data_IF_804506390781
#
_entry.id   IF_804506390781
#
_cell.length_a   1.000
_cell.length_b   1.000
_cell.length_c   1.000
_cell.angle_alpha   90.00
_cell.angle_beta   90.00
_cell.angle_gamma   90.00
#
_symmetry.space_group_name_H-M   'P 1'
#
loop_
_entity.id
_entity.type
_entity.pdbx_description
1 polymer ?
#
# COMPACT_ATOMS: atom_id res chain seq x y z
N UNK A 1 -14.90 38.10 -3.84
CA UNK A 1 -13.55 37.59 -3.71
C UNK A 1 -13.77 36.28 -4.67
N UNK A 2 -13.12 35.64 -5.86
CA UNK A 2 -13.15 34.82 -5.96
C UNK A 2 -12.96 33.73 -5.14
N UNK A 3 -13.58 32.50 -5.85
CA UNK A 3 -12.82 31.27 -4.91
C UNK A 3 -11.50 30.63 -5.26
N UNK A 4 -11.08 30.31 -4.90
CA UNK A 4 -9.80 29.94 -4.88
C UNK A 4 -9.87 28.46 -5.55
N UNK A 5 -9.57 28.37 -6.67
CA UNK A 5 -9.63 27.03 -7.76
C UNK A 5 -8.62 26.14 -6.96
N UNK A 6 -8.96 24.62 -6.49
CA UNK A 6 -8.16 23.60 -6.06
C UNK A 6 -7.94 22.47 -6.85
N UNK A 7 -7.41 22.16 -7.48
CA UNK A 7 -7.04 20.46 -7.58
C UNK A 7 -6.65 19.27 -7.12
N UNK A 8 -7.29 18.19 -6.62
CA UNK A 8 -6.90 17.15 -6.07
C UNK A 8 -6.85 16.21 -7.34
N UNK A 9 -5.21 15.91 -7.34
CA UNK A 9 -4.92 14.67 -8.09
C UNK A 9 -5.18 13.40 -7.60
N UNK A 10 -5.97 12.42 -7.73
CA UNK A 10 -6.36 11.28 -6.96
C UNK A 10 -7.73 11.31 -5.68
N UNK A 11 -8.34 10.83 -6.19
CA UNK A 11 -10.20 10.55 -5.49
C UNK A 11 -9.56 9.81 -4.71
N UNK A 12 -8.82 8.83 -4.35
CA UNK A 12 -9.08 7.88 -3.07
C UNK A 12 -9.73 7.95 -2.12
N UNK A 13 -9.39 7.36 -1.13
CA UNK A 13 -9.90 7.73 0.36
C UNK A 13 -9.87 8.67 0.86
N UNK A 14 -8.05 9.27 0.85
CA UNK A 14 -7.83 10.54 1.79
C UNK A 14 -8.65 11.62 0.18
N UNK A 15 -8.24 11.71 -0.91
CA UNK A 15 -8.44 12.99 -1.63
C UNK A 15 -10.29 13.04 -1.48
N UNK A 16 -10.66 11.96 -1.86
CA UNK A 16 -12.38 12.04 -1.28
C UNK A 16 -12.95 12.87 -0.35
N UNK A 17 -12.10 12.51 1.13
CA UNK A 17 -12.38 13.44 2.03
C UNK A 17 -12.17 15.02 2.12
N UNK A 18 -11.03 14.83 1.64
CA UNK A 18 -10.44 16.06 1.04
C UNK A 18 -11.36 17.49 0.61
N UNK A 19 -11.69 16.49 -0.64
CA UNK A 19 -12.43 17.06 -1.87
C UNK A 19 -13.80 18.11 -0.95
N UNK A 20 -14.57 16.77 -0.37
CA UNK A 20 -15.61 16.92 0.36
C UNK A 20 -15.69 17.98 1.54
N UNK A 21 -14.57 18.17 1.96
CA UNK A 21 -14.29 19.08 3.00
C UNK A 21 -13.58 20.57 2.63
N UNK A 22 -12.99 20.56 1.51
CA UNK A 22 -12.92 21.90 0.88
C UNK A 22 -13.75 22.05 -0.12
N UNK A 23 -14.81 21.66 -0.39
CA UNK A 23 -15.61 22.01 -1.56
C UNK A 23 -16.67 23.46 -1.48
N UNK A 24 -16.65 23.46 0.63
CA UNK A 24 -17.37 24.54 1.14
C UNK A 24 -16.43 25.71 0.81
N UNK A 25 -15.08 25.85 0.77
CA UNK A 25 -14.42 27.12 0.58
C UNK A 25 -13.98 27.51 -0.43
N UNK A 26 -13.84 26.30 -1.35
CA UNK A 26 -12.72 26.66 -2.97
C UNK A 26 -13.76 25.88 -3.85
N UNK A 27 -13.17 26.08 -5.06
CA UNK A 27 -13.64 25.68 -6.07
C UNK A 27 -12.68 24.25 -6.80
N UNK A 28 -13.45 23.26 -6.44
CA UNK A 28 -12.48 22.26 -6.07
C UNK A 28 -13.01 21.18 -7.71
N UNK A 29 -11.41 20.82 -8.16
CA UNK A 29 -11.59 19.79 -9.02
C UNK A 29 -11.06 18.47 -8.53
N UNK A 30 -11.78 17.45 -8.72
CA UNK A 30 -11.26 16.21 -8.13
C UNK A 30 -11.02 15.31 -9.49
N UNK A 31 -9.85 14.83 -9.66
CA UNK A 31 -8.99 13.72 -10.68
C UNK A 31 -8.71 12.80 -10.57
N UNK A 32 -9.29 11.15 -10.91
CA UNK A 32 -9.63 10.18 -10.71
C UNK A 32 -9.09 9.22 -12.20
N UNK A 33 -8.37 8.26 -12.01
CA UNK A 33 -8.35 7.17 -12.81
C UNK A 33 -9.57 5.66 -13.26
N UNK A 34 -10.51 6.37 -11.70
CA UNK A 34 -11.46 5.81 -11.74
C UNK A 34 -12.80 6.45 -11.89
N UNK A 35 -14.40 6.20 -12.11
CA UNK A 35 -15.29 6.65 -11.89
C UNK A 35 -15.75 6.45 -10.53
N UNK A 36 -14.88 6.05 -9.39
CA UNK A 36 -15.43 5.76 -8.19
C UNK A 36 -14.56 5.81 -7.17
N UNK A 37 -14.66 6.26 -5.82
CA UNK A 37 -13.56 5.60 -5.14
C UNK A 37 -13.70 4.17 -4.72
N UNK A 38 -12.43 3.30 -5.27
CA UNK A 38 -12.44 1.63 -5.34
C UNK A 38 -11.34 1.95 -4.00
N UNK A 39 -11.93 1.29 -2.83
CA UNK A 39 -11.11 1.60 -1.73
C UNK A 39 -9.65 0.80 -1.60
N UNK A 40 -8.58 1.04 -1.10
CA UNK A 40 -7.82 -0.24 -0.71
C UNK A 40 -8.02 -0.82 0.30
N UNK A 41 -8.98 -1.02 1.43
CA UNK A 41 -9.17 -1.70 2.31
C UNK A 41 -9.17 -3.19 1.93
N UNK A 42 -9.29 -4.00 2.94
CA UNK A 42 -9.76 -5.07 3.13
C UNK A 42 -9.22 -6.27 2.05
N UNK A 43 -8.42 -6.15 1.74
CA UNK A 43 -7.67 -6.93 0.34
C UNK A 43 -8.24 -8.33 0.81
N UNK A 44 -8.33 -9.25 1.55
CA UNK A 44 -8.65 -10.19 1.96
C UNK A 44 -10.15 -10.68 1.65
N UNK A 45 -11.46 -9.85 2.23
CA UNK A 45 -12.38 -9.36 1.86
C UNK A 45 -12.78 -9.62 0.38
N UNK A 46 -12.44 -8.44 -0.20
CA UNK A 46 -11.98 -8.41 -1.81
C UNK A 46 -11.58 -9.12 -2.24
N UNK A 47 -10.67 -10.53 -2.23
CA UNK A 47 -10.13 -11.34 -3.09
C UNK A 47 -10.87 -12.66 -2.63
N UNK A 48 -11.92 -13.05 -1.45
CA UNK A 48 -12.19 -13.57 -1.29
C UNK A 48 -14.35 -13.84 -1.37
N UNK A 49 -14.27 -13.16 -1.06
CA UNK A 49 -16.28 -12.50 -1.26
C UNK A 49 -16.15 -11.17 -1.85
N UNK A 50 -16.03 -11.03 -3.50
CA UNK A 50 -15.84 -10.17 -4.11
C UNK A 50 -17.45 -9.38 -3.94
N UNK A 51 -18.27 -9.38 -3.97
CA UNK A 51 -19.56 -8.55 -3.72
C UNK A 51 -19.78 -8.03 -2.57
N UNK A 52 -19.23 -8.84 -1.30
CA UNK A 52 -19.49 -7.86 -0.20
C UNK A 52 -18.39 -7.24 0.28
N UNK A 53 -17.55 -7.12 -0.43
CA UNK A 53 -16.08 -6.05 -0.54
C UNK A 53 -16.80 -5.04 -1.21
N UNK A 54 -17.19 -5.19 -2.56
CA UNK A 54 -18.14 -4.07 -3.61
C UNK A 54 -18.95 -3.28 -3.05
N UNK A 55 -19.76 -3.95 -2.38
CA UNK A 55 -20.82 -3.62 -1.08
C UNK A 55 -20.62 -2.35 -0.09
N UNK A 56 -19.57 -2.44 0.02
CA UNK A 56 -18.68 -1.90 1.09
C UNK A 56 -17.98 -1.07 0.79
N UNK A 57 -17.37 -1.13 -0.19
CA UNK A 57 -15.77 -0.29 -0.56
C UNK A 57 -15.28 0.21 -2.01
N UNK A 58 -16.37 -0.70 -2.85
CA UNK A 58 -16.46 0.20 -4.14
C UNK A 58 -18.14 1.29 -3.78
N UNK A 59 -17.24 2.61 -4.18
CA UNK A 59 -18.35 4.01 -3.90
C UNK A 59 -18.04 4.15 -5.05
N UNK A 60 -18.82 4.16 -6.25
CA UNK A 60 -19.68 5.47 -7.75
C UNK A 60 -19.13 6.50 -6.86
N UNK A 61 -19.34 7.47 -7.48
CA UNK A 61 -18.82 9.13 -7.38
C UNK A 61 -20.33 9.76 -7.38
N UNK A 62 -20.95 9.57 -7.72
CA UNK A 62 -22.53 9.88 -8.33
C UNK A 62 -23.07 9.18 -7.52
N UNK A 63 -23.17 8.20 -6.29
CA UNK A 63 -23.73 7.65 -4.70
C UNK A 63 -23.16 8.28 -3.81
N UNK A 64 -22.06 9.46 -3.66
CA UNK A 64 -21.72 10.25 -2.86
C UNK A 64 -22.17 12.04 -2.92
N UNK A 65 -23.09 12.20 -2.38
CA UNK A 65 -23.92 13.50 -2.84
C UNK A 65 -23.00 14.57 -2.03
N UNK A 66 -22.05 14.37 -1.17
CA UNK A 66 -21.09 15.04 -0.76
C UNK A 66 -20.06 16.13 -1.57
N UNK A 67 -20.03 15.19 -2.99
CA UNK A 67 -19.48 14.97 -3.94
C UNK A 67 -19.90 15.68 -4.93
N UNK A 68 -21.12 16.24 -4.93
CA UNK A 68 -22.19 16.89 -6.27
C UNK A 68 -21.59 18.42 -5.97
N UNK A 69 -20.95 19.04 -5.46
CA UNK A 69 -19.87 20.25 -5.54
C UNK A 69 -18.77 19.97 -5.45
N UNK A 70 -18.33 19.11 -6.29
CA UNK A 70 -16.95 18.86 -7.27
C UNK A 70 -17.10 18.63 -8.37
N UNK A 71 -16.12 19.17 -9.06
CA UNK A 71 -15.87 18.33 -10.35
C UNK A 71 -15.13 17.79 -10.33
N UNK A 72 -15.43 16.07 -10.91
CA UNK A 72 -14.91 15.04 -10.88
C UNK A 72 -14.27 14.91 -12.84
N UNK A 73 -12.88 15.07 -12.56
CA UNK A 73 -12.30 14.32 -14.11
C UNK A 73 -11.93 12.95 -13.80
N UNK A 74 -12.36 12.11 -15.04
CA UNK A 74 -12.06 10.56 -15.51
C UNK A 74 -10.79 10.52 -16.33
N UNK A 75 -9.69 10.18 -15.07
CA UNK A 75 -8.42 10.55 -16.22
C UNK A 75 -7.37 10.14 -15.82
N UNK A 76 -6.16 10.26 -16.64
CA UNK A 76 -4.76 9.82 -15.34
C UNK A 76 -3.62 11.19 -15.71
N UNK A 77 -3.44 12.02 -14.52
CA UNK A 77 -2.76 12.93 -14.44
C UNK A 77 -0.98 12.35 -15.16
N UNK A 78 -0.75 12.83 -15.83
CA UNK A 78 0.38 12.76 -16.85
C UNK A 78 1.54 14.14 -16.47
N UNK A 79 1.46 14.82 -16.13
CA UNK A 79 2.12 15.95 -15.81
C UNK A 79 1.60 17.34 -14.87
N UNK A 80 2.74 17.45 -14.53
CA UNK A 80 2.64 19.49 -13.79
C UNK A 80 3.49 20.37 -13.87
N UNK A 81 2.63 21.34 -14.46
CA UNK A 81 3.23 22.19 -14.55
C UNK A 81 3.03 23.35 -13.37
N UNK A 82 4.61 24.10 -12.56
CA UNK A 82 4.38 24.63 -11.73
C UNK A 82 4.71 25.83 -12.06
N UNK A 83 5.15 26.62 -13.10
CA UNK A 83 5.28 27.99 -13.62
C UNK A 83 3.67 28.42 -14.22
N UNK A 84 3.28 27.60 -15.33
CA UNK A 84 1.99 27.80 -15.20
C UNK A 84 0.99 27.56 -14.62
N UNK A 85 1.00 26.82 -13.44
CA UNK A 85 0.10 26.03 -12.43
C UNK A 85 -0.93 25.57 -13.17
N UNK A 86 -0.22 24.19 -13.79
CA UNK A 86 -1.28 23.32 -14.78
C UNK A 86 -1.17 22.29 -14.41
N UNK A 87 -2.03 21.47 -13.80
CA UNK A 87 -2.15 19.93 -14.44
C UNK A 87 -2.75 19.13 -15.30
N UNK A 88 -1.45 18.48 -16.03
CA UNK A 88 -2.33 17.89 -17.76
C UNK A 88 -3.03 16.08 -17.05
N UNK A 89 -3.76 16.36 -18.02
CA UNK A 89 -4.45 15.08 -17.58
C UNK A 89 -5.24 14.69 -18.67
N UNK A 90 -4.52 13.11 -18.87
CA UNK A 90 -5.15 11.96 -19.90
C UNK A 90 -6.83 12.00 -19.30
N UNK A 91 -7.32 12.08 -20.34
CA UNK A 91 -8.96 11.75 -19.64
C UNK A 91 -8.71 10.55 -20.33
N UNK A 92 -10.23 9.85 -20.13
CA UNK A 92 -10.24 8.32 -20.02
C UNK A 92 -11.19 7.94 -21.23
N UNK A 93 -11.63 9.44 -22.44
CA UNK A 93 -11.81 9.10 -23.62
C UNK A 93 -10.93 9.51 -24.84
N UNK A 94 -9.66 9.78 -24.05
CA UNK A 94 -8.16 10.03 -24.95
C UNK A 94 -8.00 11.18 -25.21
N UNK A 95 -8.77 12.06 -24.64
CA UNK A 95 -8.43 13.60 -24.73
C UNK A 95 -7.50 14.07 -23.53
N UNK A 96 -6.25 15.27 -24.26
CA UNK A 96 -5.72 15.60 -23.20
C UNK A 96 -6.46 16.91 -22.69
N UNK A 97 -6.61 17.18 -21.23
CA UNK A 97 -6.92 18.70 -20.92
C UNK A 97 -5.75 19.29 -19.59
N UNK A 98 -6.17 20.36 -19.51
CA UNK A 98 -5.27 21.47 -18.84
C UNK A 98 -6.02 21.64 -17.55
N UNK A 99 -5.85 21.39 -16.23
CA UNK A 99 -6.50 22.05 -15.07
C UNK A 99 -5.96 23.02 -14.42
N UNK A 100 -5.78 24.29 -14.39
CA UNK A 100 -5.15 25.24 -13.36
C UNK A 100 -5.27 25.16 -12.27
N UNK A 101 -4.84 25.45 -11.56
CA UNK A 101 -5.01 25.46 -10.03
C UNK A 101 -4.29 26.78 -9.61
N UNK A 102 -4.83 27.51 -8.29
CA UNK A 102 -4.50 28.11 -7.24
C UNK A 102 -3.84 27.28 -5.95
N UNK A 103 -4.37 26.21 -5.82
CA UNK A 103 -3.43 25.13 -5.14
C UNK A 103 -3.59 23.75 -5.56
N UNK A 104 -2.69 22.94 -5.78
CA UNK A 104 -2.75 20.93 -5.96
C UNK A 104 -2.34 20.27 -4.63
N UNK A 105 -3.40 19.30 -4.38
CA UNK A 105 -3.39 18.27 -3.68
C UNK A 105 -3.07 17.36 -4.18
N UNK A 106 -1.68 16.79 -3.79
CA UNK A 106 -1.10 15.41 -4.32
C UNK A 106 -1.67 14.17 -3.81
N UNK A 107 -2.78 13.39 -4.02
CA UNK A 107 -3.54 12.05 -3.04
C UNK A 107 -3.74 11.08 -4.05
N UNK A 108 -2.73 10.66 -4.68
CA UNK A 108 -2.37 10.01 -5.97
C UNK A 108 -2.06 8.38 -5.51
N UNK A 109 -1.80 7.94 -4.22
CA UNK A 109 -1.17 7.12 -3.06
C UNK A 109 -0.82 6.23 -3.98
N UNK A 110 -0.41 5.02 -3.63
CA UNK A 110 0.42 4.02 -3.74
C UNK A 110 0.54 2.91 -4.70
N UNK A 111 1.42 2.77 -6.03
CA UNK A 111 1.00 1.90 -6.56
C UNK A 111 1.44 0.36 -6.02
N UNK A 112 1.47 -0.59 -6.73
CA UNK A 112 1.43 -2.13 -6.65
C UNK A 112 0.94 -2.80 -8.07
N UNK A 113 2.23 -4.06 -7.87
CA UNK A 113 2.08 -4.70 -9.22
C UNK A 113 0.79 -5.62 -9.62
N UNK A 114 0.03 -5.57 -8.56
CA UNK A 114 -1.35 -6.10 -8.62
C UNK A 114 -2.76 -5.82 -8.44
N UNK A 115 -2.74 -4.55 -7.73
CA UNK A 115 -4.36 -4.23 -7.77
C UNK A 115 -4.35 -2.65 -7.68
N UNK A 116 -3.34 -2.07 -7.43
CA UNK A 116 -3.12 -0.38 -7.15
C UNK A 116 -2.08 -0.13 -8.33
N UNK A 117 -3.10 -0.02 -9.49
CA UNK A 117 -2.42 0.26 -10.52
C UNK A 117 -3.23 1.61 -10.83
N UNK A 118 -2.22 2.63 -11.40
CA UNK A 118 -2.66 4.19 -12.11
C UNK A 118 -3.16 4.18 -13.33
N UNK A 119 -3.93 3.03 -13.78
CA UNK A 119 -4.45 2.44 -14.98
C UNK A 119 -5.96 3.57 -15.03
N UNK A 120 -6.23 4.16 -16.05
CA UNK A 120 -7.53 4.23 -16.19
C UNK A 120 -8.40 3.36 -16.66
N UNK A 121 -9.37 3.17 -15.73
CA UNK A 121 -10.64 2.14 -16.26
C UNK A 121 -12.06 2.76 -16.02
N UNK A 122 -13.49 1.83 -16.83
CA UNK A 122 -14.31 2.03 -16.64
C UNK A 122 -14.99 1.12 -15.01
N UNK A 123 -16.29 1.28 -14.94
CA UNK A 123 -16.79 0.06 -14.19
C UNK A 123 -16.59 -1.31 -14.13
N UNK A 124 -16.46 -1.80 -15.48
CA UNK A 124 -16.80 -2.75 -16.08
C UNK A 124 -15.52 -3.44 -15.92
N UNK A 125 -14.38 -2.56 -16.25
CA UNK A 125 -12.86 -2.89 -16.50
C UNK A 125 -12.87 -3.11 -14.70
N UNK A 126 -13.50 -2.41 -13.75
CA UNK A 126 -13.24 -2.85 -12.41
C UNK A 126 -13.60 -4.17 -11.50
N UNK A 127 -14.67 -4.32 -12.47
CA UNK A 127 -15.79 -5.69 -12.15
C UNK A 127 -15.03 -6.90 -12.60
N UNK A 128 -14.30 -6.74 -14.10
CA UNK A 128 -13.94 -7.97 -14.13
C UNK A 128 -12.45 -8.08 -13.91
N UNK A 129 -11.83 -7.06 -13.87
CA UNK A 129 -10.10 -7.32 -12.56
C UNK A 129 -10.43 -7.54 -11.49
N UNK A 130 -11.25 -7.30 -10.58
CA UNK A 130 -12.19 -7.94 -9.67
C UNK A 130 -12.73 -9.54 -9.96
N UNK A 131 -12.98 -10.18 -10.68
CA UNK A 131 -13.75 -10.81 -10.66
C UNK A 131 -12.61 -12.28 -11.16
N UNK A 132 -11.57 -11.05 -12.23
CA UNK A 132 -10.50 -12.23 -12.73
C UNK A 132 -9.58 -12.95 -11.41
N UNK A 133 -9.48 -11.72 -10.37
CA UNK A 133 -8.88 -11.90 -9.27
C UNK A 133 -9.01 -13.04 -8.13
N UNK A 134 -10.52 -12.59 -7.99
CA UNK A 134 -11.30 -13.71 -7.25
C UNK A 134 -11.06 -15.47 -7.98
N UNK A 135 -12.07 -15.39 -9.47
CA UNK A 135 -11.83 -16.76 -9.80
C UNK A 135 -10.29 -17.52 -9.44
N UNK A 136 -8.83 -16.51 -10.35
CA UNK A 136 -7.38 -16.85 -9.78
C UNK A 136 -7.02 -17.01 -8.78
N UNK A 137 -7.97 -16.92 -7.38
CA UNK A 137 -7.69 -17.13 -6.05
C UNK A 137 -8.33 -18.44 -6.28
N UNK A 138 -9.80 -18.35 -6.67
CA UNK A 138 -10.45 -19.27 -6.25
C UNK A 138 -10.13 -20.96 -6.66
N UNK A 139 -9.60 -20.95 -7.71
CA UNK A 139 -8.99 -22.01 -8.67
C UNK A 139 -7.75 -22.60 -8.46
N UNK A 140 -7.10 -21.65 -7.51
CA UNK A 140 -5.72 -22.29 -7.21
C UNK A 140 -5.71 -22.93 -6.17
N UNK A 141 -5.02 -24.20 -6.55
CA UNK A 141 -4.70 -25.32 -5.77
C UNK A 141 -3.79 -24.89 -4.47
N UNK A 142 -2.72 -24.31 -4.17
CA UNK A 142 -2.42 -23.89 -3.25
C UNK A 142 -1.85 -22.27 -3.46
N UNK A 143 -1.93 -21.80 -1.83
CA UNK A 143 -1.85 -20.30 -2.04
C UNK A 143 -0.57 -19.78 -1.15
N UNK A 144 0.36 -18.99 -1.48
CA UNK A 144 1.12 -18.42 -0.38
C UNK A 144 1.04 -17.36 0.20
N UNK A 145 1.00 -16.85 0.72
CA UNK A 145 0.39 -15.18 1.93
C UNK A 145 2.41 -15.20 2.34
N UNK A 146 2.49 -14.22 1.69
CA UNK A 146 3.89 -13.36 2.25
C UNK A 146 3.46 -12.11 2.99
N UNK A 147 4.47 -11.72 3.80
CA UNK A 147 4.44 -10.74 4.80
C UNK A 147 3.40 -11.37 6.26
N UNK A 148 3.85 -10.30 7.20
CA UNK A 148 2.96 -10.32 8.71
C UNK A 148 1.99 -9.51 8.33
N UNK A 149 2.14 -8.26 8.12
CA UNK A 149 0.93 -7.44 8.06
C UNK A 149 -0.07 -7.25 8.11
N UNK A 150 -1.29 -6.78 8.20
CA UNK A 150 -2.58 -6.96 8.64
C UNK A 150 -3.67 -7.17 7.28
N UNK A 151 -2.79 -6.42 5.97
CA UNK A 151 -3.14 -6.84 4.50
C UNK A 151 -3.23 -8.94 4.45
N UNK A 152 -2.47 -8.94 4.75
CA UNK A 152 -1.38 -10.71 4.56
C UNK A 152 -2.79 -11.24 5.92
N UNK A 153 -2.41 -10.92 6.84
CA UNK A 153 -3.06 -12.07 8.15
C UNK A 153 -4.79 -11.39 7.62
N UNK A 154 -5.55 -10.74 6.86
CA UNK A 154 -6.40 -10.63 6.40
C UNK A 154 -6.92 -11.22 5.09
N UNK A 155 -6.03 -11.66 4.52
CA UNK A 155 -5.74 -12.10 3.06
C UNK A 155 -5.98 -13.73 3.25
N UNK A 156 -5.23 -14.47 4.36
CA UNK A 156 -5.02 -15.20 4.93
C UNK A 156 -6.40 -15.91 5.88
N UNK A 157 -7.12 -15.21 6.65
CA UNK A 157 -8.26 -15.45 7.27
C UNK A 157 -9.28 -15.02 6.34
N UNK A 158 -9.77 -14.85 5.51
CA UNK A 158 -11.06 -15.21 4.62
C UNK A 158 -11.02 -16.17 4.08
N UNK A 159 -10.08 -17.23 3.91
CA UNK A 159 -9.65 -18.36 3.02
C UNK A 159 -10.02 -19.33 3.95
N UNK A 160 -10.86 -20.44 4.42
CA UNK A 160 -10.46 -21.52 4.85
C UNK A 160 -9.40 -22.75 4.52
N UNK A 161 -8.14 -21.87 5.43
CA UNK A 161 -6.61 -22.42 4.48
C UNK A 161 -6.60 -23.44 5.75
N UNK A 162 -6.20 -24.50 4.58
CA UNK A 162 -5.70 -25.89 5.53
C UNK A 162 -4.55 -25.57 5.91
N UNK A 163 -4.54 -26.35 7.20
CA UNK A 163 -3.39 -26.06 8.28
C UNK A 163 -2.43 -25.85 7.54
N UNK A 164 -1.68 -24.99 7.26
CA UNK A 164 -0.15 -25.23 6.78
C UNK A 164 0.60 -25.62 8.18
N UNK A 165 1.56 -27.06 8.30
CA UNK A 165 2.45 -27.32 9.36
C UNK A 165 3.89 -26.74 8.10
N UNK A 166 4.46 -26.07 8.66
CA UNK A 166 6.11 -25.97 8.18
C UNK A 166 6.85 -26.77 8.58
N UNK A 167 7.40 -27.37 7.58
CA UNK A 167 8.17 -28.50 7.79
C UNK A 167 9.22 -27.73 8.31
N UNK A 168 9.63 -28.77 9.67
CA UNK A 168 10.08 -28.48 11.05
C UNK A 168 11.68 -28.11 10.79
N UNK A 169 12.10 -27.85 9.50
CA UNK A 169 13.78 -27.95 9.08
C UNK A 169 14.22 -27.26 8.17
N UNK A 170 13.18 -25.82 8.16
CA UNK A 170 13.69 -24.63 7.17
C UNK A 170 13.22 -23.25 7.76
N UNK A 171 14.03 -22.87 8.99
CA UNK A 171 13.83 -22.00 9.97
C UNK A 171 15.21 -21.53 10.33
N UNK A 172 15.17 -19.99 9.88
CA UNK A 172 16.39 -19.26 10.35
C UNK A 172 15.47 -18.53 11.57
N UNK A 173 15.66 -17.73 12.58
CA UNK A 173 15.47 -17.32 13.45
C UNK A 173 15.21 -15.64 13.31
N UNK A 174 13.57 -15.51 13.31
CA UNK A 174 13.05 -14.25 13.30
C UNK A 174 13.15 -12.95 14.03
N UNK A 175 13.59 -13.22 15.31
CA UNK A 175 13.73 -12.45 16.76
C UNK A 175 14.65 -12.02 16.98
N UNK A 176 15.67 -12.05 15.95
CA UNK A 176 17.27 -11.87 16.89
C UNK A 176 17.80 -11.99 17.96
N UNK A 177 18.40 -10.83 18.41
CA UNK A 177 18.91 -11.37 20.02
C UNK A 177 18.25 -10.72 20.67
N UNK A 178 17.98 -11.44 21.99
CA UNK A 178 17.05 -11.20 22.79
C UNK A 178 17.62 -11.05 24.41
N UNK A 179 16.86 -10.44 25.32
CA UNK A 179 17.90 -10.49 26.49
C UNK A 179 18.34 -11.36 27.06
N UNK A 180 18.38 -12.41 27.24
CA UNK A 180 18.58 -13.28 27.90
C UNK A 180 19.07 -14.69 26.66
N UNK A 181 19.46 -13.74 25.73
CA UNK A 181 20.44 -14.49 24.50
C UNK A 181 20.14 -14.45 23.28
N UNK A 182 20.52 -15.25 22.23
CA UNK A 182 20.03 -15.81 20.75
C UNK A 182 19.91 -17.38 20.74
N UNK A 183 18.75 -17.43 20.21
CA UNK A 183 18.21 -19.26 19.36
C UNK A 183 18.75 -19.13 18.26
N UNK A 184 19.11 -19.76 17.67
CA UNK A 184 19.54 -20.67 16.05
C UNK A 184 18.70 -21.63 16.58
N UNK A 185 18.58 -21.44 14.68
CA UNK A 185 17.75 -22.88 14.66
C UNK A 185 18.71 -23.47 13.19
N UNK A 186 19.45 -24.75 13.21
CA UNK A 186 20.39 -25.10 12.66
C UNK A 186 19.20 -25.81 11.63
N UNK A 187 19.25 -26.19 10.10
CA UNK A 187 19.07 -26.49 9.57
C UNK A 187 18.43 -28.44 9.19
N UNK A 188 19.29 -28.88 10.73
CA UNK A 188 18.99 -30.43 10.96
C UNK A 188 17.65 -29.86 12.13
N UNK A 189 16.83 -28.81 12.84
CA UNK A 189 16.17 -28.64 13.50
C UNK A 189 16.78 -28.60 15.43
N UNK A 190 18.32 -28.35 15.35
CA UNK A 190 18.57 -28.13 16.52
C UNK A 190 18.82 -26.84 16.96
N UNK A 191 17.73 -26.50 17.84
CA UNK A 191 18.03 -25.36 18.64
C UNK A 191 19.56 -24.98 19.59
N UNK A 192 20.50 -23.69 18.73
CA UNK A 192 21.15 -23.61 19.49
C UNK A 192 21.21 -22.58 20.05
N UNK A 193 21.37 -22.45 21.50
CA UNK A 193 21.16 -21.20 21.93
C UNK A 193 22.75 -20.13 22.66
N UNK A 194 22.82 -19.09 22.38
CA UNK A 194 23.88 -18.40 22.60
C UNK A 194 23.51 -17.82 24.20
N UNK A 195 24.42 -17.63 24.86
CA UNK A 195 24.14 -17.01 25.87
C UNK A 195 24.22 -15.18 25.72
N UNK A 196 23.25 -13.64 26.05
CA UNK A 196 23.57 -12.72 25.72
C UNK A 196 25.25 -12.28 25.76
N UNK A 197 25.93 -12.69 26.47
CA UNK A 197 27.21 -12.05 26.59
C UNK A 197 28.41 -13.14 25.40
N UNK A 198 27.95 -14.04 24.88
CA UNK A 198 28.66 -15.09 23.51
C UNK A 198 28.02 -14.08 22.85
N UNK A 199 27.18 -13.55 22.26
CA UNK A 199 26.59 -12.62 21.25
C UNK A 199 27.59 -11.55 21.25
N UNK A 200 27.04 -11.06 22.38
CA UNK A 200 27.98 -9.80 22.65
C UNK A 200 29.48 -9.39 22.14
N UNK A 201 30.17 -10.71 23.04
CA UNK A 201 31.62 -10.96 23.27
C UNK A 201 32.16 -11.12 21.61
N UNK A 202 31.52 -12.62 21.31
CA UNK A 202 32.49 -13.36 20.32
C UNK A 202 31.70 -13.32 18.67
N UNK A 203 30.21 -13.49 19.22
CA UNK A 203 29.93 -12.84 17.51
C UNK A 203 29.56 -12.14 16.73
N UNK A 204 29.31 -11.09 17.53
CA UNK A 204 29.51 -9.79 16.81
C UNK A 204 30.47 -9.22 16.48
N UNK A 205 31.64 -9.29 17.24
CA UNK A 205 33.26 -8.63 17.42
C UNK A 205 33.82 -9.16 16.26
N UNK A 206 33.90 -10.33 16.40
CA UNK A 206 34.62 -11.67 15.23
C UNK A 206 34.21 -12.16 14.80
N UNK A 207 33.01 -12.77 13.95
CA UNK A 207 31.89 -13.15 13.55
C UNK A 207 31.64 -12.43 12.28
N UNK A 208 30.42 -11.59 12.93
CA UNK A 208 29.83 -10.58 11.89
C UNK A 208 30.89 -9.01 11.45
N UNK A 209 31.31 -8.65 12.42
CA UNK A 209 32.65 -7.05 11.94
C UNK A 209 33.31 -7.70 11.32
N UNK A 210 34.20 -8.59 12.14
CA UNK A 210 35.92 -9.03 11.15
C UNK A 210 35.67 -10.12 10.01
N UNK A 211 34.86 -11.32 10.87
CA UNK A 211 34.39 -12.10 9.53
C UNK A 211 33.65 -12.05 8.42
N UNK A 212 32.53 -11.36 8.64
CA UNK A 212 31.59 -10.98 7.08
C UNK A 212 31.47 -10.27 6.55
N UNK A 213 31.33 -9.10 7.65
CA UNK A 213 31.76 -8.08 7.14
C UNK A 213 33.26 -7.18 6.78
N UNK A 214 34.19 -8.11 7.26
CA UNK A 214 36.02 -7.94 6.83
C UNK A 214 36.24 -6.61 7.44
N UNK A 215 35.66 -5.72 8.76
CA UNK A 215 36.39 -5.31 9.31
C UNK A 215 35.33 -3.71 9.63
N UNK A 216 34.21 -3.97 10.08
CA UNK A 216 33.18 -3.09 10.82
C UNK A 216 33.77 -1.61 12.17
N UNK A 217 33.58 -0.98 12.26
CA UNK A 217 34.63 -0.27 13.57
C UNK A 217 33.12 -0.18 14.04
N UNK A 218 33.36 0.19 15.49
CA UNK A 218 32.17 0.68 16.18
C UNK A 218 31.31 1.68 15.51
N UNK A 219 29.66 1.21 15.46
CA UNK A 219 29.02 2.24 14.48
C UNK A 219 27.94 2.63 16.02
N UNK A 220 27.86 3.67 16.15
CA UNK A 220 26.71 4.04 17.35
C UNK A 220 26.04 5.48 16.74
N UNK A 221 25.94 5.26 15.72
CA UNK A 221 24.74 6.29 15.18
C UNK A 221 24.39 7.60 15.77
N UNK A 222 23.88 6.84 16.81
CA UNK A 222 22.89 7.61 18.20
C UNK A 222 23.82 8.74 18.94
N UNK A 223 25.22 8.82 18.76
CA UNK A 223 26.42 10.02 19.23
C UNK A 223 25.34 10.84 18.57
N UNK A 224 25.01 11.03 17.04
CA UNK A 224 25.18 12.34 16.63
C UNK A 224 23.45 12.37 16.41
N UNK A 225 22.76 11.90 16.22
CA UNK A 225 21.08 11.47 15.83
C UNK A 225 20.38 11.40 17.27
N UNK A 226 19.72 12.40 17.71
CA UNK A 226 19.30 12.12 18.81
C UNK A 226 17.40 11.57 18.85
N UNK A 227 17.12 10.32 18.93
CA UNK A 227 15.90 10.25 18.67
C UNK A 227 14.66 10.69 20.04
N UNK A 228 13.95 11.76 19.61
CA UNK A 228 12.65 12.28 20.05
C UNK A 228 11.63 11.55 19.90
#
# INVERSE_FOLDING_TARGET
MTRPRVVIAGLGDGGVLTAIRLARHADVVGISVKPALVSGQELGLRLARPHQWARDYWLPFDRLPRLDTVRTVHGAVSGVDLDTRAVTVVCADGSTRDEPYDALIVATGVSNGFWRRPTTQSADDIAADLTAAHHRLASAQSVVVVGGGAAAISSAANRPLRTYRPPRRRWGSVLGVQPEGLEVFAPSGRALRFPAWSVERVLYPWIVRRGIYRGVGPNDPLQNARIG
#
